data_IF_463429037849
#
_entry.id   IF_463429037849
#
_cell.length_a   1.000
_cell.length_b   1.000
_cell.length_c   1.000
_cell.angle_alpha   90.00
_cell.angle_beta   90.00
_cell.angle_gamma   90.00
#
_symmetry.space_group_name_H-M   'P 1'
#
loop_
_entity.id
_entity.type
_entity.pdbx_description
1 polymer ?
#
# COMPACT_ATOMS: atom_id res chain seq x y z
N UNK A 1 19.56 21.03 38.63
CA UNK A 1 19.60 21.01 37.13
C UNK A 1 18.57 20.10 37.33
N UNK A 2 17.19 21.02 36.25
CA UNK A 2 15.84 20.47 36.65
C UNK A 2 15.06 19.62 36.42
N UNK A 3 15.01 18.22 37.08
CA UNK A 3 14.27 16.91 36.89
C UNK A 3 12.69 16.96 36.35
N UNK A 4 12.19 18.51 36.12
CA UNK A 4 10.38 19.03 35.96
C UNK A 4 10.72 18.97 34.28
N UNK A 5 11.50 19.13 33.46
CA UNK A 5 11.36 19.43 32.01
C UNK A 5 10.78 18.26 31.20
N UNK A 6 11.53 17.28 31.47
CA UNK A 6 10.96 16.06 30.97
C UNK A 6 9.41 15.63 30.96
N UNK A 7 9.06 15.58 32.46
CA UNK A 7 7.54 15.26 33.13
C UNK A 7 7.03 15.96 32.51
N UNK A 8 6.49 17.36 32.36
CA UNK A 8 6.02 18.57 31.74
C UNK A 8 5.88 17.99 29.75
N UNK A 9 6.78 17.65 29.48
CA UNK A 9 6.58 17.16 28.28
C UNK A 9 6.03 15.89 27.81
N UNK A 10 6.23 14.97 29.09
CA UNK A 10 5.26 14.13 28.54
C UNK A 10 3.98 13.99 29.12
N UNK A 11 3.66 15.12 30.35
CA UNK A 11 2.16 15.18 30.32
C UNK A 11 1.25 15.66 29.62
N UNK A 12 2.36 16.68 28.71
CA UNK A 12 1.69 17.67 27.61
C UNK A 12 1.79 16.45 26.34
N UNK A 13 2.33 15.61 26.01
CA UNK A 13 2.40 14.69 25.04
C UNK A 13 1.36 13.82 25.39
N UNK A 14 0.57 13.64 26.71
CA UNK A 14 -0.37 12.71 27.23
C UNK A 14 -1.31 13.32 27.15
N UNK A 15 -2.15 15.05 27.60
CA UNK A 15 -2.88 15.62 26.70
C UNK A 15 -3.53 15.80 25.20
N UNK A 16 -2.16 16.15 24.73
CA UNK A 16 -2.24 15.58 23.03
C UNK A 16 -2.63 14.41 22.49
N UNK A 17 -2.91 13.29 23.31
CA UNK A 17 -3.04 11.90 23.04
C UNK A 17 -5.03 11.96 23.29
N UNK A 18 -5.14 12.41 24.32
CA UNK A 18 -6.48 12.59 24.81
C UNK A 18 -7.18 13.68 24.10
N UNK A 19 -6.83 14.68 23.51
CA UNK A 19 -7.31 15.30 22.69
C UNK A 19 -6.89 16.20 21.47
N UNK A 20 -6.39 14.32 20.41
CA UNK A 20 -6.13 14.27 19.05
C UNK A 20 -6.79 15.95 18.32
N UNK A 21 -5.68 16.24 17.58
CA UNK A 21 -5.84 17.17 16.77
C UNK A 21 -6.89 16.93 15.63
N UNK A 22 -8.37 17.18 15.21
CA UNK A 22 -9.11 16.53 14.35
C UNK A 22 -8.10 15.97 13.12
N UNK A 23 -8.24 14.98 12.48
CA UNK A 23 -7.39 14.59 11.27
C UNK A 23 -7.55 15.58 10.47
N UNK A 24 -6.92 15.84 9.38
CA UNK A 24 -6.85 17.03 8.61
C UNK A 24 -7.37 16.42 7.40
N UNK A 25 -7.83 15.44 7.17
CA UNK A 25 -8.86 14.40 6.48
C UNK A 25 -9.61 13.84 6.85
N UNK A 26 -11.21 14.64 6.74
CA UNK A 26 -12.69 14.33 7.52
C UNK A 26 -12.85 13.17 6.64
N UNK A 27 -12.66 12.98 5.46
CA UNK A 27 -13.34 11.92 4.55
C UNK A 27 -12.26 11.46 3.73
N UNK A 28 -12.28 9.82 3.75
CA UNK A 28 -11.54 9.18 2.59
C UNK A 28 -12.16 8.86 1.23
N UNK A 29 -11.10 9.03 0.39
CA UNK A 29 -11.84 9.18 -1.15
C UNK A 29 -11.93 7.95 -2.10
N UNK A 30 -12.45 8.31 -2.97
CA UNK A 30 -13.68 6.98 -3.36
C UNK A 30 -12.03 6.29 -4.31
N UNK A 31 -11.73 5.20 -4.07
CA UNK A 31 -10.98 4.27 -4.80
C UNK A 31 -10.98 3.63 -5.91
N UNK A 32 -12.61 3.86 -6.46
CA UNK A 32 -13.55 3.93 -8.08
C UNK A 32 -12.69 4.83 -8.98
N UNK A 33 -12.26 5.90 -8.63
CA UNK A 33 -11.16 7.23 -9.17
C UNK A 33 -9.89 6.77 -9.22
N UNK A 34 -9.33 6.32 -8.72
CA UNK A 34 -7.83 5.62 -8.67
C UNK A 34 -8.06 4.49 -9.36
N UNK A 35 -9.07 3.29 -9.37
CA UNK A 35 -8.96 2.48 -10.61
C UNK A 35 -9.43 2.87 -11.87
N UNK A 36 -10.29 3.74 -11.93
CA UNK A 36 -10.31 3.48 -13.69
C UNK A 36 -9.38 4.52 -14.39
N UNK A 37 -8.54 5.41 -13.35
CA UNK A 37 -7.54 5.91 -13.88
C UNK A 37 -6.02 4.97 -14.18
N UNK A 38 -5.97 4.09 -13.13
CA UNK A 38 -5.05 2.82 -13.62
C UNK A 38 -5.86 2.19 -15.24
N UNK A 39 -7.36 1.97 -15.33
CA UNK A 39 -7.78 1.51 -16.18
C UNK A 39 -7.11 2.00 -17.54
N UNK A 40 -7.15 3.44 -17.65
CA UNK A 40 -6.57 4.29 -18.93
C UNK A 40 -5.41 4.12 -18.98
N UNK A 41 -4.27 3.53 -18.34
CA UNK A 41 -2.76 3.22 -18.44
C UNK A 41 -2.80 1.99 -18.88
N UNK A 42 -3.68 0.97 -19.59
CA UNK A 42 -3.94 -0.33 -20.41
C UNK A 42 -3.91 0.44 -22.09
N UNK A 43 -2.96 -0.49 -23.09
CA UNK A 43 -2.07 -1.57 -22.50
C UNK A 43 -0.43 -1.06 -21.80
N UNK A 44 0.04 -2.05 -21.25
CA UNK A 44 1.16 -2.13 -20.38
C UNK A 44 2.44 -1.27 -21.03
N UNK A 45 2.33 -1.78 -22.67
CA UNK A 45 3.73 -2.06 -23.38
C UNK A 45 4.02 -0.60 -24.01
N UNK A 46 2.97 0.44 -24.12
CA UNK A 46 2.90 1.71 -24.63
C UNK A 46 3.71 2.82 -23.54
N UNK A 47 3.38 1.88 -22.28
CA UNK A 47 3.84 2.96 -20.54
C UNK A 47 5.62 3.43 -20.86
N UNK A 48 5.16 4.71 -20.55
CA UNK A 48 6.98 5.14 -20.49
C UNK A 48 7.09 4.31 -19.36
N UNK A 49 8.57 4.02 -18.58
CA UNK A 49 8.91 3.72 -17.47
C UNK A 49 8.31 4.53 -16.26
N UNK A 50 7.99 5.34 -16.42
CA UNK A 50 7.70 6.46 -14.98
C UNK A 50 6.16 5.71 -14.73
N UNK A 51 5.59 6.12 -16.00
CA UNK A 51 3.85 5.83 -15.84
C UNK A 51 3.83 4.19 -15.38
N UNK A 52 4.07 3.38 -15.93
CA UNK A 52 4.34 2.02 -15.54
C UNK A 52 4.64 1.66 -13.95
N UNK A 53 5.75 2.87 -13.53
CA UNK A 53 6.27 2.48 -12.16
C UNK A 53 5.11 3.31 -11.23
N UNK A 54 4.47 4.72 -11.84
CA UNK A 54 3.50 4.87 -10.92
C UNK A 54 2.49 3.68 -10.80
N UNK A 55 1.63 3.43 -11.96
CA UNK A 55 0.74 2.28 -11.90
C UNK A 55 1.10 1.00 -10.99
N UNK A 56 2.21 0.60 -11.05
CA UNK A 56 2.71 -0.05 -10.64
C UNK A 56 3.03 -0.01 -8.81
N UNK A 57 3.08 1.15 -8.30
CA UNK A 57 3.06 1.77 -7.23
C UNK A 57 1.83 1.56 -6.54
N UNK A 58 0.96 2.89 -7.31
CA UNK A 58 -0.64 2.37 -6.87
C UNK A 58 -1.43 1.39 -6.49
N UNK A 59 -1.21 0.37 -7.78
CA UNK A 59 -1.59 -0.52 -8.09
C UNK A 59 -1.38 -1.71 -6.72
N UNK A 60 -0.31 -1.66 -6.66
CA UNK A 60 -0.10 -2.51 -5.39
C UNK A 60 -0.12 -2.03 -3.99
N UNK A 61 0.04 -0.42 -3.56
CA UNK A 61 -0.52 -0.07 -2.51
C UNK A 61 -2.36 -0.17 -2.21
N UNK A 62 -2.57 -0.70 -3.51
CA UNK A 62 -4.43 -0.32 -3.38
C UNK A 62 -4.85 -1.84 -3.28
N UNK A 63 -3.72 -2.88 -3.36
CA UNK A 63 -3.98 -4.69 -3.43
C UNK A 63 -3.28 -5.13 -2.18
N UNK A 64 -2.45 -4.66 -1.17
CA UNK A 64 -1.90 -4.90 -0.40
C UNK A 64 -1.97 -3.33 0.65
N UNK A 65 -2.50 -3.64 1.98
CA UNK A 65 -2.44 -2.13 2.62
C UNK A 65 -1.61 -1.85 3.69
N UNK A 66 -0.60 -1.59 2.69
CA UNK A 66 1.48 -1.67 3.38
C UNK A 66 1.53 -0.40 3.26
N UNK A 67 2.33 -0.29 4.53
CA UNK A 67 3.02 1.06 4.78
C UNK A 67 3.94 1.78 3.20
N UNK A 68 3.95 3.11 2.92
CA UNK A 68 5.27 3.46 1.86
C UNK A 68 6.59 2.58 2.39
N UNK A 69 7.17 2.72 3.12
CA UNK A 69 8.20 2.25 3.79
C UNK A 69 8.32 0.58 3.29
N UNK A 70 6.85 -0.10 3.24
CA UNK A 70 7.31 -1.48 3.38
C UNK A 70 7.28 -1.92 1.95
N UNK A 71 6.18 -1.03 1.02
CA UNK A 71 6.32 -1.32 -0.44
C UNK A 71 7.79 -0.90 -1.41
N UNK A 72 8.20 0.07 -0.27
CA UNK A 72 9.81 0.30 -1.09
C UNK A 72 10.07 -0.74 -0.41
N UNK A 73 10.32 -1.48 0.55
CA UNK A 73 11.73 -2.39 1.17
C UNK A 73 11.89 -4.09 0.22
N UNK A 74 10.31 -4.18 -0.48
CA UNK A 74 10.03 -5.21 -1.32
C UNK A 74 11.35 -5.69 -1.95
N UNK A 75 11.76 -6.88 -2.45
CA UNK A 75 13.11 -7.30 -2.74
C UNK A 75 12.65 -8.40 -3.80
N UNK A 76 13.49 -8.89 -4.53
CA UNK A 76 13.62 -10.37 -5.32
C UNK A 76 14.28 -11.23 -4.44
N UNK A 77 14.89 -11.04 -3.54
CA UNK A 77 15.02 -12.43 -2.72
C UNK A 77 14.54 -12.70 -1.68
N UNK A 78 13.16 -12.02 -1.36
CA UNK A 78 12.14 -11.84 -0.36
C UNK A 78 11.15 -12.02 -1.42
N UNK A 79 11.14 -12.76 -2.55
CA UNK A 79 9.91 -12.30 -3.47
C UNK A 79 9.67 -14.08 -3.59
N UNK A 80 8.78 -14.82 -3.08
CA UNK A 80 7.95 -16.42 -3.81
C UNK A 80 7.25 -15.94 -4.91
N UNK A 81 7.10 -16.77 -6.23
CA UNK A 81 6.37 -16.70 -7.43
C UNK A 81 5.81 -17.76 -7.69
N UNK A 82 4.11 -17.58 -7.49
CA UNK A 82 4.36 -18.85 -8.85
C UNK A 82 3.31 -17.89 -9.95
N UNK A 83 2.57 -18.86 -10.93
CA UNK A 83 1.55 -18.15 -11.82
C UNK A 83 0.59 -17.35 -11.78
N UNK A 84 0.00 -17.75 -9.99
CA UNK A 84 -0.88 -16.95 -9.98
C UNK A 84 -1.30 -16.05 -8.55
N UNK A 85 0.37 -16.41 -7.94
CA UNK A 85 0.31 -15.71 -6.94
C UNK A 85 1.95 -15.46 -6.15
N UNK A 86 1.91 -14.09 -6.13
CA UNK A 86 3.24 -13.41 -5.77
C UNK A 86 3.54 -13.16 -3.89
N UNK A 87 4.23 -13.13 -3.29
CA UNK A 87 4.16 -13.42 -1.70
C UNK A 87 5.75 -12.45 -1.54
N UNK A 88 5.82 -11.74 -1.00
CA UNK A 88 6.58 -10.26 -0.87
C UNK A 88 7.05 -10.58 1.07
N UNK A 89 7.85 -11.47 1.39
CA UNK A 89 8.59 -11.07 2.83
C UNK A 89 9.14 -9.83 3.09
N UNK A 90 8.71 -9.43 4.34
CA UNK A 90 9.05 -8.06 4.54
C UNK A 90 9.65 -8.42 5.96
N UNK A 91 11.07 -8.02 6.05
CA UNK A 91 12.14 -8.40 7.40
C UNK A 91 12.21 -7.34 7.97
N UNK A 92 11.97 -6.05 7.57
CA UNK A 92 12.35 -4.79 8.65
C UNK A 92 11.33 -3.58 8.60
N UNK A 93 10.41 -3.98 9.61
CA UNK A 93 9.53 -2.99 10.29
C UNK A 93 9.31 -2.12 11.43
N UNK A 94 9.55 -0.81 11.27
CA UNK A 94 9.91 -0.38 12.76
C UNK A 94 9.44 -0.74 14.01
N UNK A 95 8.28 -1.47 13.51
CA UNK A 95 7.18 -2.43 14.83
C UNK A 95 7.37 -3.83 14.72
N UNK A 96 8.16 -4.21 14.45
CA UNK A 96 8.09 -6.11 14.68
C UNK A 96 7.99 -5.84 16.42
N UNK A 97 7.01 -6.01 16.77
CA UNK A 97 6.86 -7.35 17.84
C UNK A 97 7.26 -8.59 17.67
N UNK A 98 7.30 -9.26 18.66
CA UNK A 98 7.77 -11.02 18.67
C UNK A 98 6.18 -11.42 17.27
N UNK A 99 6.37 -12.52 16.34
CA UNK A 99 5.15 -12.55 15.93
C UNK A 99 5.69 -13.31 14.54
N UNK A 100 4.65 -13.78 13.49
CA UNK A 100 5.04 -13.98 12.46
C UNK A 100 5.88 -13.28 11.24
N UNK A 101 6.85 -13.28 10.39
CA UNK A 101 6.72 -12.24 9.37
C UNK A 101 5.66 -11.87 8.26
N UNK A 102 5.86 -10.73 8.58
CA UNK A 102 5.07 -9.90 7.86
C UNK A 102 5.35 -10.41 6.24
N UNK A 103 3.98 -10.45 5.30
CA UNK A 103 4.24 -11.05 3.96
C UNK A 103 2.92 -9.88 3.35
N UNK A 104 3.03 -9.37 2.11
CA UNK A 104 2.30 -8.53 1.03
C UNK A 104 2.46 -9.69 0.39
N UNK A 105 0.91 -10.37 -0.06
CA UNK A 105 0.58 -10.97 -1.22
C UNK A 105 -0.42 -10.23 -2.14
N UNK A 106 0.29 -10.77 -3.16
CA UNK A 106 -0.80 -10.40 -4.51
C UNK A 106 -1.38 -11.27 -5.25
N UNK A 107 -2.39 -11.63 -5.94
CA UNK A 107 -3.12 -12.68 -6.72
C UNK A 107 -3.55 -11.61 -8.07
N UNK A 108 -3.39 -12.76 -8.66
CA UNK A 108 -3.74 -12.92 -10.48
C UNK A 108 -5.07 -12.37 -10.12
N UNK A 109 -5.78 -11.28 -11.06
CA UNK A 109 -6.60 -10.54 -11.26
C UNK A 109 -7.74 -11.32 -12.60
N UNK A 110 -8.07 -12.36 -12.42
CA UNK A 110 -8.61 -13.01 -13.85
C UNK A 110 -9.74 -12.10 -14.10
N UNK A 111 -10.71 -11.24 -13.15
CA UNK A 111 -11.72 -10.24 -14.01
C UNK A 111 -11.52 -9.46 -14.65
N UNK A 112 -10.72 -8.79 -14.62
CA UNK A 112 -9.92 -8.14 -15.10
C UNK A 112 -8.05 -7.84 -15.39
N UNK A 113 -7.57 -7.59 -16.68
CA UNK A 113 -6.61 -7.76 -16.98
C UNK A 113 -5.57 -6.73 -16.70
N UNK A 114 -6.65 -5.33 -16.87
CA UNK A 114 -6.13 -4.14 -16.60
C UNK A 114 -6.09 -3.59 -14.97
N UNK A 115 -6.33 -4.39 -13.82
CA UNK A 115 -5.97 -3.86 -12.97
C UNK A 115 -5.46 -5.02 -12.28
N UNK A 116 -4.93 -6.12 -13.28
CA UNK A 116 -4.25 -7.18 -12.40
C UNK A 116 -2.35 -6.62 -12.03
N UNK A 117 -2.40 -6.73 -10.35
CA UNK A 117 -1.27 -6.63 -9.81
C UNK A 117 -0.06 -7.30 -10.25
N UNK A 118 -0.53 -8.42 -10.59
CA UNK A 118 0.61 -9.72 -11.02
C UNK A 118 1.17 -9.58 -12.66
N UNK A 119 0.24 -8.97 -13.57
CA UNK A 119 0.26 -8.67 -14.73
C UNK A 119 1.09 -6.98 -14.33
N UNK A 120 0.71 -6.55 -13.90
CA UNK A 120 1.68 -4.98 -14.06
C UNK A 120 2.84 -5.15 -13.30
N UNK A 121 3.41 -6.21 -12.62
CA UNK A 121 4.64 -6.52 -11.80
C UNK A 121 5.73 -7.03 -12.93
N UNK A 122 5.19 -7.87 -13.45
CA UNK A 122 5.69 -8.91 -14.56
C UNK A 122 6.00 -7.79 -15.47
N UNK A 123 5.35 -6.72 -16.42
CA UNK A 123 5.45 -5.67 -17.10
C UNK A 123 6.71 -4.92 -16.51
N UNK A 124 6.55 -4.59 -15.49
CA UNK A 124 7.92 -3.46 -14.19
C UNK A 124 9.07 -4.08 -14.23
N UNK A 125 8.93 -5.42 -13.68
CA UNK A 125 10.40 -6.22 -13.73
C UNK A 125 11.04 -6.57 -14.81
N UNK A 126 10.58 -6.58 -16.48
CA UNK A 126 10.69 -6.67 -17.58
C UNK A 126 11.22 -5.17 -18.14
N UNK A 127 10.53 -4.30 -17.96
CA UNK A 127 10.91 -3.00 -18.33
C UNK A 127 12.16 -2.51 -17.70
N UNK A 128 12.20 -2.88 -16.14
CA UNK A 128 13.41 -2.62 -15.52
C UNK A 128 14.53 -3.63 -15.44
N UNK A 129 14.90 -4.64 -16.26
CA UNK A 129 15.69 -5.89 -15.92
C UNK A 129 16.85 -5.27 -16.33
N UNK A 130 17.26 -4.49 -17.84
CA UNK A 130 18.27 -3.45 -18.53
C UNK A 130 19.20 -2.98 -17.45
N UNK A 131 18.24 -2.16 -16.38
CA UNK A 131 18.77 -0.71 -15.64
C UNK A 131 19.00 -1.52 -14.16
N UNK A 132 18.34 -2.66 -13.66
CA UNK A 132 18.76 -2.90 -12.81
C UNK A 132 20.12 -3.22 -12.23
N UNK A 133 20.98 -4.40 -13.35
CA UNK A 133 22.13 -4.34 -12.94
C UNK A 133 22.30 -5.84 -11.45
N UNK A 134 22.77 -5.29 -10.48
CA UNK A 134 22.63 -6.23 -9.30
C UNK A 134 21.48 -6.15 -8.00
N UNK A 135 20.91 -4.91 -8.62
CA UNK A 135 20.11 -4.32 -7.50
C UNK A 135 18.89 -5.48 -7.28
N UNK A 136 18.69 -5.62 -6.57
CA UNK A 136 17.47 -6.48 -5.85
C UNK A 136 16.35 -5.81 -5.14
N UNK A 137 16.19 -4.75 -5.33
CA UNK A 137 14.98 -3.84 -4.50
C UNK A 137 13.86 -3.88 -5.93
N UNK A 138 12.84 -4.04 -5.45
CA UNK A 138 11.45 -4.21 -6.61
C UNK A 138 11.83 -2.78 -6.92
N UNK A 139 11.55 -1.63 -6.51
CA UNK A 139 10.82 -0.41 -6.97
C UNK A 139 12.56 0.43 -7.32
N UNK A 140 13.04 1.23 -8.38
CA UNK A 140 13.86 1.93 -8.96
C UNK A 140 13.58 3.41 -9.39
N UNK A 141 14.14 4.07 -8.96
CA UNK A 141 14.16 5.33 -9.37
C UNK A 141 13.81 5.14 -11.17
N UNK A 142 12.68 5.72 -11.73
CA UNK A 142 12.89 5.77 -13.40
C UNK A 142 13.40 6.79 -13.46
N UNK A 143 14.45 7.84 -12.95
CA UNK A 143 15.57 8.70 -13.80
C UNK A 143 16.90 8.40 -12.96
N UNK A 144 17.67 8.42 -13.94
CA UNK A 144 19.23 8.19 -13.38
C UNK A 144 20.01 8.66 -12.48
N UNK A 145 20.22 7.89 -11.83
CA UNK A 145 21.15 6.63 -11.92
C UNK A 145 20.31 5.48 -11.31
N UNK A 146 19.18 5.78 -11.82
CA UNK A 146 18.32 4.13 -11.54
C UNK A 146 18.63 3.25 -10.02
N UNK A 147 18.23 4.48 -9.41
CA UNK A 147 18.98 3.51 -7.79
C UNK A 147 17.64 3.41 -7.30
N UNK A 148 17.92 2.44 -6.20
CA UNK A 148 16.63 1.96 -5.05
C UNK A 148 15.98 2.87 -4.78
N UNK A 149 14.41 3.24 -4.12
CA UNK A 149 13.94 4.28 -3.94
C UNK A 149 13.98 4.35 -2.13
N UNK A 150 13.49 5.12 -1.61
CA UNK A 150 13.54 5.45 -0.30
C UNK A 150 11.71 5.44 -0.11
N UNK A 151 11.44 5.18 1.31
CA UNK A 151 10.17 5.50 1.58
C UNK A 151 9.55 7.13 1.77
N UNK A 152 10.26 7.75 1.43
CA UNK A 152 9.63 8.77 1.40
C UNK A 152 9.30 9.16 -0.53
N UNK A 153 10.46 8.61 -1.38
CA UNK A 153 9.91 8.36 -2.76
C UNK A 153 9.40 7.84 -3.22
N UNK A 154 8.56 6.61 -2.07
CA UNK A 154 7.57 5.65 -2.86
C UNK A 154 5.79 7.13 -2.46
N UNK A 155 6.34 7.11 -1.21
CA UNK A 155 4.89 8.01 -0.58
C UNK A 155 4.73 9.03 -1.59
N UNK A 156 5.98 9.93 -1.77
CA UNK A 156 5.97 11.17 -2.99
C UNK A 156 5.16 10.49 -4.31
N UNK A 157 5.87 9.19 -4.91
CA UNK A 157 4.77 8.81 -6.02
C UNK A 157 3.17 8.43 -5.82
N UNK A 158 2.56 7.82 -4.57
CA UNK A 158 1.43 7.50 -3.98
C UNK A 158 0.81 9.10 -4.38
N UNK A 159 1.08 9.90 -3.43
CA UNK A 159 0.69 11.27 -3.87
C UNK A 159 0.30 11.42 -5.04
N UNK A 160 1.55 11.65 -6.19
CA UNK A 160 1.45 12.33 -7.39
C UNK A 160 0.54 11.36 -8.44
N UNK A 161 0.06 10.00 -7.51
CA UNK A 161 -0.21 9.13 -8.82
C UNK A 161 -2.08 9.42 -7.83
N UNK A 162 -2.15 9.56 -7.08
CA UNK A 162 -3.88 10.11 -6.20
C UNK A 162 -4.21 11.72 -7.16
N UNK A 163 -3.18 12.55 -6.92
CA UNK A 163 -3.31 13.90 -8.02
C UNK A 163 -3.47 13.67 -9.30
N UNK A 164 -2.72 12.74 -9.85
CA UNK A 164 -3.17 12.46 -11.17
C UNK A 164 -4.57 11.89 -11.75
N UNK A 165 -4.76 11.14 -10.80
CA UNK A 165 -6.47 10.06 -10.78
C UNK A 165 -7.73 11.47 -10.42
N UNK A 166 -7.02 12.48 -10.13
CA UNK A 166 -8.02 13.73 -9.81
C UNK A 166 -8.53 13.53 -8.41
N UNK A 167 -7.43 13.29 -7.32
CA UNK A 167 -7.92 13.10 -6.38
C UNK A 167 -7.03 13.78 -5.06
N UNK A 168 -7.30 14.94 -5.10
CA UNK A 168 -7.28 16.35 -4.37
C UNK A 168 -7.12 16.45 -2.78
N UNK A 169 -5.73 16.81 -2.52
CA UNK A 169 -5.86 17.07 -1.02
C UNK A 169 -4.95 15.73 0.12
N UNK A 170 -5.00 14.73 -0.25
CA UNK A 170 -4.70 13.32 -0.12
C UNK A 170 -2.98 13.66 0.14
N UNK A 171 -2.67 12.23 0.69
CA UNK A 171 -1.17 12.07 0.87
C UNK A 171 -1.19 10.74 0.77
N UNK A 172 -0.03 10.25 0.05
CA UNK A 172 0.26 8.35 -0.38
C UNK A 172 -0.18 7.86 1.10
N UNK A 173 0.18 8.04 2.08
CA UNK A 173 -0.19 7.56 3.37
C UNK A 173 -1.96 7.18 3.28
N UNK A 174 -2.79 8.23 2.65
CA UNK A 174 -4.06 7.91 2.85
C UNK A 174 -4.65 6.93 1.69
N UNK A 175 -3.96 5.97 1.04
CA UNK A 175 -4.05 4.86 0.22
C UNK A 175 -4.45 3.62 0.89
N UNK A 176 -3.52 3.33 1.58
CA UNK A 176 -4.19 2.47 2.87
C UNK A 176 -5.24 2.65 3.67
N UNK A 177 -5.29 3.42 4.08
CA UNK A 177 -6.66 3.81 4.67
C UNK A 177 -8.14 3.97 4.07
N UNK A 178 -7.96 3.99 2.64
CA UNK A 178 -8.91 4.16 1.88
C UNK A 178 -9.43 2.46 0.81
N UNK A 179 -8.29 1.95 1.09
CA UNK A 179 -8.17 0.48 0.83
C UNK A 179 -8.88 0.03 1.69
N UNK A 180 -8.44 0.02 2.93
CA UNK A 180 -9.27 -0.48 4.38
C UNK A 180 -10.11 -0.44 4.46
N UNK A 181 -11.37 1.16 4.07
CA UNK A 181 -11.85 1.23 3.85
C UNK A 181 -13.17 1.18 3.33
N UNK A 182 -12.68 0.75 2.00
CA UNK A 182 -13.25 -0.03 0.87
C UNK A 182 -13.73 -1.55 1.27
N UNK A 183 -12.48 -2.42 1.58
CA UNK A 183 -12.53 -3.40 2.20
C UNK A 183 -13.92 -3.67 3.33
N UNK A 184 -14.05 -2.94 4.31
CA UNK A 184 -15.04 -2.94 5.56
C UNK A 184 -16.41 -2.65 4.30
N UNK A 185 -16.26 -1.97 3.78
CA UNK A 185 -17.72 -1.48 2.82
C UNK A 185 -18.19 -2.12 1.87
N UNK A 186 -17.29 -3.26 1.14
CA UNK A 186 -17.65 -4.46 0.85
C UNK A 186 -17.72 -5.98 1.98
N UNK A 187 -17.37 -5.56 3.09
CA UNK A 187 -18.10 -6.31 3.70
C UNK A 187 -17.00 -7.39 4.56
N UNK A 188 -15.51 -7.46 4.28
CA UNK A 188 -14.83 -8.01 4.72
C UNK A 188 -14.52 -7.86 6.28
N UNK A 189 -14.11 -9.30 6.99
CA UNK A 189 -14.06 -9.44 8.42
C UNK A 189 -12.67 -8.22 8.49
N UNK A 190 -13.05 -7.80 10.13
CA UNK A 190 -11.78 -6.83 10.53
C UNK A 190 -10.18 -7.85 10.61
N UNK A 191 -10.67 -9.34 10.90
CA UNK A 191 -9.30 -10.46 10.89
C UNK A 191 -8.71 -10.09 9.76
N UNK A 192 -9.05 -10.26 8.19
CA UNK A 192 -8.71 -10.53 7.11
C UNK A 192 -8.11 -9.16 6.85
N UNK A 193 -8.83 -8.07 7.03
CA UNK A 193 -8.30 -6.48 6.80
C UNK A 193 -7.21 -6.25 7.65
N UNK A 194 -7.15 -6.72 9.10
CA UNK A 194 -5.91 -6.74 9.75
C UNK A 194 -4.86 -7.39 9.88
N UNK A 195 -5.15 -8.56 9.01
CA UNK A 195 -4.35 -9.23 8.48
C UNK A 195 -2.98 -8.87 7.71
N UNK A 196 -4.20 -8.56 6.45
CA UNK A 196 -3.63 -7.59 5.40
C UNK A 196 -3.00 -6.38 5.48
N UNK A 197 -3.29 -6.22 6.55
CA UNK A 197 -2.85 -4.42 7.24
C UNK A 197 -1.57 -4.88 8.02
N UNK A 198 -1.05 -6.08 8.42
CA UNK A 198 -0.05 -6.54 9.45
C UNK A 198 -0.61 -5.68 10.92
N UNK A 199 -2.13 -5.60 11.37
CA UNK A 199 -1.83 -5.03 12.52
C UNK A 199 -2.34 -5.84 13.57
N UNK A 200 -2.30 -5.68 14.73
CA UNK A 200 -1.90 -6.15 15.93
C UNK A 200 -3.58 -6.75 16.10
N UNK A 201 -3.76 -8.00 16.60
CA UNK A 201 -4.79 -8.73 16.94
C UNK A 201 -5.40 -7.87 18.74
N UNK A 202 -4.49 -8.28 19.23
CA UNK A 202 -4.49 -6.93 20.52
C UNK A 202 -4.49 -6.09 20.84
N UNK A 203 -5.90 -5.87 21.13
CA UNK A 203 -6.38 -4.12 21.42
C UNK A 203 -6.50 -2.99 20.32
N UNK A 204 -6.92 -3.64 19.06
CA UNK A 204 -7.21 -2.50 17.85
C UNK A 204 -8.57 -2.33 18.19
N UNK A 205 -8.51 -0.44 17.90
CA UNK A 205 -9.67 0.30 17.34
C UNK A 205 -10.19 -0.44 16.57
N UNK A 206 -9.77 -1.04 15.35
CA UNK A 206 -10.60 -1.37 14.20
C UNK A 206 -11.48 -2.66 14.33
N UNK A 207 -11.20 -3.54 15.49
CA UNK A 207 -12.16 -4.68 15.50
C UNK A 207 -13.47 -3.70 16.54
N UNK A 208 -13.08 -2.84 16.88
CA UNK A 208 -14.46 -1.96 17.54
C UNK A 208 -15.30 -1.50 17.31
N UNK A 209 -14.84 -1.21 15.91
CA UNK A 209 -15.54 -0.19 15.41
C UNK A 209 -15.86 -0.94 14.18
N UNK A 210 -15.88 -2.00 13.47
CA UNK A 210 -15.90 -3.04 12.21
C UNK A 210 -16.24 -4.40 11.94
N UNK A 211 -17.42 -4.82 12.37
CA UNK A 211 -17.87 -6.29 12.57
C UNK A 211 -18.73 -6.44 11.15
N UNK A 212 -18.23 -7.27 10.33
CA UNK A 212 -19.32 -8.21 9.28
C UNK A 212 -18.19 -9.07 8.95
N UNK A 213 -19.07 -10.42 8.88
CA UNK A 213 -18.30 -11.35 8.53
C UNK A 213 -18.80 -11.85 7.04
N UNK A 214 -17.83 -12.33 6.03
CA UNK A 214 -17.86 -12.55 4.42
C UNK A 214 -16.26 -13.31 3.99
N UNK A 215 -16.77 -14.37 3.21
CA UNK A 215 -15.42 -14.84 2.92
C UNK A 215 -14.80 -14.24 1.50
N UNK A 216 -13.58 -14.11 1.49
CA UNK A 216 -12.78 -13.31 0.52
C UNK A 216 -11.18 -12.94 0.36
N UNK A 217 -10.50 -12.79 -0.31
CA UNK A 217 -9.28 -11.72 -0.41
C UNK A 217 -9.30 -10.39 -0.49
N UNK A 218 -8.66 -9.82 0.33
CA UNK A 218 -8.84 -7.92 0.21
C UNK A 218 -8.08 -7.45 -0.75
N UNK A 219 -7.46 -7.88 -1.73
CA UNK A 219 -7.46 -7.89 -3.03
C UNK A 219 -8.28 -7.59 -3.73
N UNK A 220 -9.18 -9.10 -4.28
CA UNK A 220 -10.26 -9.08 -4.86
C UNK A 220 -11.11 -8.13 -4.34
N UNK A 221 -11.76 -8.04 -3.27
CA UNK A 221 -12.84 -7.33 -2.63
C UNK A 221 -12.27 -5.88 -3.09
N UNK A 222 -11.42 -5.12 -2.66
CA UNK A 222 -10.82 -3.91 -3.90
C UNK A 222 -11.31 -3.56 -4.81
N UNK A 223 -10.40 -4.72 -5.64
CA UNK A 223 -10.36 -4.91 -7.22
C UNK A 223 -11.53 -5.02 -7.65
N UNK A 224 -12.61 -5.62 -7.26
CA UNK A 224 -13.95 -5.71 -7.76
C UNK A 224 -14.87 -4.75 -7.65
N UNK A 225 -14.41 -3.88 -6.92
CA UNK A 225 -15.25 -2.44 -7.13
C UNK A 225 -14.71 -1.28 -8.64
N UNK A 226 -13.92 -1.94 -8.94
CA UNK A 226 -13.29 -1.65 -10.44
C UNK A 226 -14.15 -2.43 -11.50
N UNK A 227 -15.00 -2.80 -11.44
CA UNK A 227 -15.45 -3.61 -12.55
C UNK A 227 -16.61 -3.13 -12.76
N UNK A 228 -17.18 -1.66 -12.48
CA UNK A 228 -18.19 -0.93 -13.39
C UNK A 228 -17.84 -0.68 -14.53
#
# INVERSE_FOLDING_TARGET
MNQAEPLLAKFAKGMLRQNPSAPKQAEIWNIENALDWLKTMWPLDHLSLKDLTFRSALLLAICSPKRASELAAFTLDQLRKSDTIWEFRLLSTKNRGYGKPHTATFEAFAADSSLCPITTLKAYLQATDDIRQEEKRIFLSFKRPHKPITAATMARWLKQCLELAGIEGYTGHSTRSAATSKAVTIGLSANQIMEAANWSKKGSTFQRFYHKDIEGSFQEAVLKSGLN
#
